data_IF_961500427658
#
_entry.id   IF_961500427658
#
_cell.length_a   1.000
_cell.length_b   1.000
_cell.length_c   1.000
_cell.angle_alpha   90.00
_cell.angle_beta   90.00
_cell.angle_gamma   90.00
#
_symmetry.space_group_name_H-M   'P 1'
#
loop_
_entity.id
_entity.type
_entity.pdbx_description
1 polymer ?
#
# COMPACT_ATOMS: atom_id res chain seq x y z
N UNK A 1 -22.84 19.74 -6.44
CA UNK A 1 -21.22 20.01 -6.74
C UNK A 1 -20.80 20.40 -5.05
N UNK A 2 -19.91 18.95 -4.17
CA UNK A 2 -19.49 18.83 -3.42
C UNK A 2 -18.31 20.39 -3.28
N UNK A 3 -19.08 20.86 -2.38
CA UNK A 3 -18.11 22.30 -1.67
C UNK A 3 -16.69 21.73 -1.61
N UNK A 4 -16.47 20.38 -0.65
CA UNK A 4 -14.67 20.64 -0.32
C UNK A 4 -15.09 18.39 -0.39
N UNK A 5 -14.53 18.51 -1.72
CA UNK A 5 -14.13 16.85 -2.15
C UNK A 5 -13.53 16.41 -0.92
N UNK A 6 -12.32 17.31 0.13
CA UNK A 6 -11.25 16.76 0.86
C UNK A 6 -11.66 16.78 1.96
N UNK A 7 -12.82 17.18 2.57
CA UNK A 7 -13.91 16.85 4.04
C UNK A 7 -14.78 15.57 3.57
N UNK A 8 -16.04 15.81 2.58
CA UNK A 8 -16.64 14.38 2.09
C UNK A 8 -15.87 13.34 2.16
N UNK A 9 -14.50 12.99 1.74
CA UNK A 9 -14.18 12.25 1.05
C UNK A 9 -13.46 11.50 2.82
N UNK A 10 -13.25 12.51 3.56
CA UNK A 10 -12.81 12.10 4.85
C UNK A 10 -14.05 12.06 5.87
N UNK A 11 -15.14 11.95 5.66
CA UNK A 11 -16.34 12.62 6.65
C UNK A 11 -16.19 13.86 7.67
N UNK A 12 -15.13 14.92 7.23
CA UNK A 12 -15.02 15.74 8.51
C UNK A 12 -15.65 16.87 8.27
N UNK A 13 -15.56 17.52 9.22
CA UNK A 13 -16.79 18.84 9.12
C UNK A 13 -16.02 20.05 8.98
N UNK A 14 -14.33 20.19 8.90
CA UNK A 14 -13.97 21.03 9.29
C UNK A 14 -12.28 20.75 8.77
N UNK A 15 -11.73 21.83 8.40
CA UNK A 15 -9.81 21.42 8.58
C UNK A 15 -9.29 20.84 8.95
N UNK A 16 -10.23 21.58 10.47
CA UNK A 16 -9.05 20.90 11.76
C UNK A 16 -9.77 19.87 12.21
N UNK A 17 -11.11 19.52 12.11
CA UNK A 17 -11.59 17.97 12.30
C UNK A 17 -10.81 16.99 11.39
N UNK A 18 -10.72 17.35 10.28
CA UNK A 18 -9.79 16.57 9.04
C UNK A 18 -8.40 16.18 9.55
N UNK A 19 -7.84 17.52 10.28
CA UNK A 19 -6.30 17.27 10.60
C UNK A 19 -6.34 16.60 11.86
N UNK A 20 -7.38 16.38 12.88
CA UNK A 20 -7.41 15.36 14.22
C UNK A 20 -7.90 14.09 13.37
N UNK A 21 -8.90 13.82 12.60
CA UNK A 21 -8.71 12.62 11.94
C UNK A 21 -7.85 11.79 10.97
N UNK A 22 -6.75 12.48 10.61
CA UNK A 22 -5.63 12.16 9.68
C UNK A 22 -4.42 11.63 10.91
N UNK A 23 -4.29 12.09 11.98
CA UNK A 23 -3.54 11.20 12.84
C UNK A 23 -3.68 9.88 13.36
N UNK A 24 -5.03 9.45 12.94
CA UNK A 24 -5.13 8.08 13.33
C UNK A 24 -4.78 7.22 12.19
N UNK A 25 -4.72 7.45 10.76
CA UNK A 25 -4.52 6.87 9.62
C UNK A 25 -2.80 6.59 9.44
N UNK A 26 -2.27 5.65 10.22
CA UNK A 26 -1.24 5.06 10.12
C UNK A 26 -1.40 3.76 10.76
N UNK A 27 -0.23 2.54 10.49
CA UNK A 27 0.27 1.54 10.73
C UNK A 27 0.92 1.26 11.68
N UNK A 28 1.98 2.39 12.14
CA UNK A 28 2.82 2.42 13.07
C UNK A 28 2.49 2.29 14.38
N UNK A 29 3.45 1.12 15.19
CA UNK A 29 3.15 -0.06 16.15
C UNK A 29 1.57 -1.13 15.72
N UNK A 30 1.07 -1.07 15.06
CA UNK A 30 -0.10 -2.48 14.40
C UNK A 30 0.97 -3.35 14.09
N UNK A 31 1.81 -3.29 13.41
CA UNK A 31 2.58 -4.34 12.43
C UNK A 31 2.45 -5.57 12.88
N UNK A 32 2.85 -5.73 14.34
CA UNK A 32 2.40 -6.78 14.89
C UNK A 32 1.02 -7.67 14.84
N UNK A 33 0.09 -6.66 14.97
CA UNK A 33 -1.13 -7.72 15.21
C UNK A 33 -1.77 -7.73 13.87
N UNK A 34 -0.62 -7.94 12.82
CA UNK A 34 -0.81 -8.52 11.30
C UNK A 34 -0.37 -9.98 11.04
N UNK A 35 -1.24 -10.96 11.27
CA UNK A 35 -0.49 -12.09 11.62
C UNK A 35 -0.70 -12.88 10.01
N UNK A 36 -1.43 -12.97 9.32
CA UNK A 36 -1.58 -13.23 7.80
C UNK A 36 -0.02 -12.66 6.77
N UNK A 37 0.06 -14.11 6.06
CA UNK A 37 0.76 -13.34 4.64
C UNK A 37 0.55 -12.15 4.33
N UNK A 38 1.25 -11.52 4.30
CA UNK A 38 1.59 -9.92 3.36
C UNK A 38 2.02 -9.95 2.19
N UNK A 39 1.85 -9.66 1.43
CA UNK A 39 2.75 -8.89 -0.06
C UNK A 39 2.76 -7.38 0.18
N UNK A 40 4.07 -6.87 0.36
CA UNK A 40 4.03 -5.48 -0.05
C UNK A 40 4.26 -5.27 -1.65
N UNK A 41 4.06 -4.62 -2.43
CA UNK A 41 4.19 -3.80 -3.74
C UNK A 41 4.76 -2.21 -3.97
N UNK A 42 5.87 -2.05 -3.78
CA UNK A 42 6.32 -0.36 -3.88
C UNK A 42 6.49 -0.38 -5.43
N UNK A 43 5.80 0.88 -5.84
CA UNK A 43 6.35 0.95 -7.11
C UNK A 43 7.70 2.31 -7.38
N UNK A 44 8.34 2.07 -8.49
CA UNK A 44 9.65 2.99 -8.68
C UNK A 44 9.12 4.51 -8.87
N UNK A 45 7.99 4.36 -10.20
CA UNK A 45 7.67 5.58 -9.74
C UNK A 45 7.24 6.42 -9.02
N UNK A 46 6.98 5.89 -7.69
CA UNK A 46 6.58 6.59 -6.40
C UNK A 46 7.27 7.18 -5.86
N UNK A 47 7.02 8.74 -5.14
CA UNK A 47 7.93 9.49 -4.33
C UNK A 47 8.49 8.94 -3.44
N UNK A 48 9.93 9.39 -2.85
CA UNK A 48 10.35 8.88 -2.53
C UNK A 48 10.32 8.15 -1.08
N UNK A 49 9.45 8.85 -0.26
CA UNK A 49 8.85 9.02 1.11
C UNK A 49 7.34 7.85 0.83
N UNK A 50 6.90 7.63 -0.21
CA UNK A 50 6.22 6.51 -0.10
C UNK A 50 7.18 4.72 -0.49
N UNK A 51 8.28 4.86 -1.09
CA UNK A 51 9.02 3.69 -1.03
C UNK A 51 9.52 3.73 0.25
N UNK A 52 9.77 4.91 1.13
CA UNK A 52 10.59 4.73 2.21
C UNK A 52 9.63 4.24 3.35
N UNK A 53 8.26 4.78 3.38
CA UNK A 53 7.09 4.32 4.33
C UNK A 53 6.98 2.95 3.90
N UNK A 54 6.93 2.47 2.68
CA UNK A 54 6.39 1.07 1.91
C UNK A 54 7.74 -0.49 2.63
N UNK A 55 8.77 0.39 2.72
CA UNK A 55 9.81 -0.67 3.07
C UNK A 55 10.25 -0.55 4.51
N UNK A 56 9.69 0.87 5.34
CA UNK A 56 9.53 0.30 6.99
C UNK A 56 8.55 -0.06 7.40
N UNK A 57 7.40 -0.43 6.78
CA UNK A 57 5.92 -1.48 7.04
C UNK A 57 6.58 -2.69 6.60
N UNK A 58 6.98 -3.04 5.34
CA UNK A 58 7.68 -4.15 5.34
C UNK A 58 8.32 -4.70 6.40
N UNK A 59 9.43 -3.90 6.67
CA UNK A 59 10.66 -4.63 7.90
C UNK A 59 10.24 -4.96 8.82
N UNK A 60 9.23 -3.81 9.46
CA UNK A 60 8.40 -4.10 10.54
C UNK A 60 7.02 -5.88 10.79
N UNK A 61 7.05 -5.92 10.01
CA UNK A 61 5.77 -6.82 9.68
C UNK A 61 6.48 -8.18 10.39
N UNK A 62 5.84 -8.94 11.31
CA UNK A 62 6.57 -10.17 11.66
C UNK A 62 5.72 -11.55 11.38
N UNK A 63 5.04 -11.21 10.35
CA UNK A 63 4.36 -12.84 9.54
C UNK A 63 4.66 -12.84 8.04
N UNK A 64 5.10 -14.20 7.83
CA UNK A 64 4.88 -14.51 6.44
C UNK A 64 4.94 -13.13 5.41
N UNK A 65 6.29 -12.74 4.75
CA UNK A 65 5.92 -11.45 3.96
C UNK A 65 6.91 -11.13 3.06
N UNK A 66 6.64 -10.67 1.73
CA UNK A 66 7.24 -10.52 0.32
C UNK A 66 7.30 -9.19 0.38
N UNK A 67 8.30 -8.84 -0.47
CA UNK A 67 8.23 -7.35 -1.04
C UNK A 67 8.86 -7.74 -2.21
N UNK A 68 7.55 -6.62 -3.47
CA UNK A 68 8.14 -6.52 -4.68
C UNK A 68 8.28 -4.80 -4.89
N UNK A 69 9.36 -4.45 -5.81
CA UNK A 69 9.76 -3.47 -6.40
C UNK A 69 9.13 -3.35 -7.83
N UNK A 70 8.00 -2.66 -8.22
CA UNK A 70 7.52 -2.83 -9.38
C UNK A 70 8.58 -1.75 -10.15
N UNK A 71 9.03 -2.14 -11.23
CA UNK A 71 10.22 -1.69 -11.62
C UNK A 71 10.00 -0.73 -13.05
N UNK A 72 10.41 0.06 -13.28
CA UNK A 72 10.53 1.18 -14.90
C UNK A 72 10.45 0.34 -15.91
N UNK A 73 11.41 -0.66 -15.56
CA UNK A 73 11.78 -1.72 -17.29
C UNK A 73 10.68 -2.30 -17.49
N UNK A 74 9.83 -2.83 -16.28
CA UNK A 74 8.75 -4.30 -16.67
C UNK A 74 7.67 -3.19 -17.08
N UNK A 75 7.77 -1.64 -17.10
CA UNK A 75 6.42 -0.23 -16.72
C UNK A 75 5.63 -1.09 -16.36
N UNK A 76 5.63 -1.43 -14.96
CA UNK A 76 5.09 -1.44 -13.81
C UNK A 76 5.47 -0.14 -12.80
N UNK A 77 5.68 0.53 -13.30
CA UNK A 77 6.35 1.78 -12.35
C UNK A 77 5.38 2.75 -11.69
N UNK A 78 4.39 3.17 -12.22
CA UNK A 78 3.18 3.70 -12.01
C UNK A 78 2.66 3.77 -10.61
N UNK A 79 1.97 4.38 -9.91
CA UNK A 79 1.00 4.26 -9.01
C UNK A 79 -0.12 3.16 -8.86
N UNK A 80 0.11 2.63 -7.84
CA UNK A 80 -0.64 0.80 -8.02
C UNK A 80 0.21 0.28 -8.70
N UNK A 81 0.74 0.49 -9.69
CA UNK A 81 1.27 -0.53 -11.38
C UNK A 81 0.64 -0.41 -12.41
N UNK A 82 -0.37 0.49 -12.01
CA UNK A 82 -1.53 1.03 -13.26
C UNK A 82 -0.89 0.71 -14.95
N UNK A 83 0.04 1.24 -14.79
CA UNK A 83 1.13 1.52 -16.27
C UNK A 83 1.48 0.26 -16.91
N UNK A 84 1.27 -1.15 -16.36
CA UNK A 84 1.22 -2.55 -16.53
C UNK A 84 0.24 -3.30 -15.63
N UNK A 85 -1.19 -3.11 -15.58
CA UNK A 85 -2.00 -3.95 -14.73
C UNK A 85 -2.02 -5.63 -14.64
N UNK A 86 -1.83 -5.52 -16.21
CA UNK A 86 -1.76 -7.38 -16.49
C UNK A 86 -0.92 -8.01 -15.78
N UNK A 87 0.43 -7.47 -15.81
CA UNK A 87 1.68 -7.92 -15.11
C UNK A 87 1.58 -7.87 -13.82
N UNK A 88 1.51 -6.47 -12.67
CA UNK A 88 0.96 -6.29 -11.46
C UNK A 88 -0.11 -7.26 -11.16
N UNK A 89 -1.08 -7.49 -12.26
CA UNK A 89 -2.33 -8.39 -11.54
C UNK A 89 -1.51 -10.21 -11.76
N UNK A 90 -1.04 -10.66 -12.71
CA UNK A 90 -0.40 -11.95 -12.44
C UNK A 90 0.83 -12.04 -11.20
N UNK A 91 1.53 -11.26 -10.81
CA UNK A 91 2.05 -10.87 -9.91
C UNK A 91 1.19 -11.33 -8.87
N UNK A 92 0.44 -10.72 -8.14
CA UNK A 92 -0.42 -10.47 -7.70
C UNK A 92 -1.30 -11.94 -6.95
N UNK A 93 -1.78 -12.28 -8.43
CA UNK A 93 -2.39 -13.74 -8.32
C UNK A 93 -1.62 -14.86 -7.78
N UNK A 94 -0.24 -15.05 -8.43
CA UNK A 94 0.89 -16.41 -8.69
C UNK A 94 1.24 -16.11 -7.26
N UNK A 95 1.30 -14.93 -6.34
CA UNK A 95 1.67 -14.96 -5.23
C UNK A 95 0.62 -15.43 -4.30
N UNK A 96 -0.74 -15.10 -4.38
CA UNK A 96 -1.91 -15.62 -3.61
C UNK A 96 -2.00 -17.03 -3.98
N UNK A 97 -1.69 -17.84 -5.28
CA UNK A 97 -1.80 -19.25 -5.37
C UNK A 97 -0.46 -19.99 -4.52
N UNK A 98 0.37 -19.10 -4.45
CA UNK A 98 1.55 -19.72 -3.83
C UNK A 98 1.01 -20.04 -2.15
N UNK A 99 0.80 -18.55 -1.87
CA UNK A 99 0.19 -18.92 -0.31
C UNK A 99 -0.73 -19.78 0.17
N UNK A 100 -1.56 -20.04 -1.01
CA UNK A 100 -3.26 -20.89 -0.56
C UNK A 100 -2.49 -22.37 -0.89
N UNK A 101 -1.67 -22.77 -1.69
CA UNK A 101 -0.84 -23.85 -2.03
C UNK A 101 0.00 -24.41 -0.69
N UNK A 102 0.36 -23.70 -0.15
CA UNK A 102 1.06 -24.29 1.07
C UNK A 102 0.69 -23.65 2.61
N UNK A 103 -0.80 -23.72 2.65
CA UNK A 103 -1.74 -23.74 3.71
C UNK A 103 -2.29 -25.04 4.02
#
# INVERSE_FOLDING_TARGET
MIDNYMLWNNGARSFSDFVSKTKSYTLEGLEQKITCPTLVLSAEGEGEEARAQAQQFYEALHCPKHFYSLSITDGADSHCGLSNIALTSALVYDWITEVFARS
#
